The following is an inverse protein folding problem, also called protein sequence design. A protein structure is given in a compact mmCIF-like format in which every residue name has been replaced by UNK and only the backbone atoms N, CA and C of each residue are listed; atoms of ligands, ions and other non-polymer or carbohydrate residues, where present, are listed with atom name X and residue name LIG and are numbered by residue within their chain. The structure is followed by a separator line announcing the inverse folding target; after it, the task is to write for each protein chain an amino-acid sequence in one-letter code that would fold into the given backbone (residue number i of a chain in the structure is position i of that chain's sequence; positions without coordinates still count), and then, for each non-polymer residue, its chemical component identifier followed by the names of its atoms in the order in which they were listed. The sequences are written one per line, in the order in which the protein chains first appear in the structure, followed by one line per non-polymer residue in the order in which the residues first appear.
data_IF_887810608050
#
_entry.id   IF_887810608050
#
_cell.length_a   1.000
_cell.length_b   1.000
_cell.length_c   1.000
_cell.angle_alpha   90.00
_cell.angle_beta   90.00
_cell.angle_gamma   90.00
#
_symmetry.space_group_name_H-M   'P 1'
#
loop_
_entity.id
_entity.type
_entity.pdbx_description
1 polymer ?
#
# COMPACT_ATOMS: atom_id res chain seq x y z
N UNK A 1 18.01 -8.33 2.63
CA UNK A 1 16.77 -7.68 3.80
C UNK A 1 17.24 -8.09 5.21
N UNK A 2 17.89 -7.14 6.43
CA UNK A 2 17.86 -7.97 7.42
C UNK A 2 16.14 -8.08 7.92
N UNK A 3 16.38 -8.44 9.12
CA UNK A 3 15.29 -8.89 10.47
C UNK A 3 14.81 -7.38 10.56
N UNK A 4 15.39 -6.68 10.92
CA UNK A 4 14.73 -5.02 11.50
C UNK A 4 13.96 -4.54 10.66
N UNK A 5 14.96 -4.66 9.43
CA UNK A 5 14.23 -4.13 7.91
C UNK A 5 12.66 -4.70 7.73
N UNK A 6 12.65 -6.48 8.03
CA UNK A 6 11.45 -6.73 7.21
C UNK A 6 10.10 -6.83 8.83
N UNK A 7 10.97 -6.45 10.06
CA UNK A 7 9.99 -5.92 10.89
C UNK A 7 9.41 -5.04 10.74
N UNK A 8 9.86 -3.91 10.44
CA UNK A 8 9.30 -2.16 10.00
C UNK A 8 8.71 -2.36 8.85
N UNK A 9 8.94 -3.07 7.51
CA UNK A 9 7.37 -3.39 6.62
C UNK A 9 6.21 -3.84 7.50
N UNK A 10 6.24 -4.73 7.80
CA UNK A 10 5.58 -5.57 8.42
C UNK A 10 4.82 -4.72 9.90
N UNK A 11 5.01 -3.48 10.44
CA UNK A 11 4.39 -3.19 10.87
C UNK A 11 4.09 -1.69 10.05
N UNK A 12 4.33 -1.19 9.45
CA UNK A 12 3.70 -0.40 8.18
C UNK A 12 2.35 -0.98 7.75
N UNK A 13 2.14 -1.97 7.31
CA UNK A 13 1.45 -2.59 6.61
C UNK A 13 0.24 -2.97 7.57
N UNK A 14 1.10 -3.12 9.58
CA UNK A 14 -0.52 -3.28 9.86
C UNK A 14 -1.20 -2.02 10.20
N UNK A 15 -0.10 -1.07 10.80
CA UNK A 15 -0.67 0.21 10.52
C UNK A 15 -1.42 0.61 9.47
N UNK A 16 -1.62 0.36 8.18
CA UNK A 16 -2.00 1.07 7.43
C UNK A 16 -3.36 0.52 6.99
N UNK A 17 -3.38 -1.11 7.65
CA UNK A 17 -4.57 -1.64 7.11
C UNK A 17 -5.60 -1.52 8.54
N UNK A 18 -5.07 -1.31 9.52
CA UNK A 18 -5.73 -1.11 11.23
C UNK A 18 -6.26 0.42 10.70
N UNK A 19 -5.65 1.61 10.38
CA UNK A 19 -5.76 2.54 9.84
C UNK A 19 -7.26 2.89 9.11
N UNK A 20 -7.05 1.73 7.69
CA UNK A 20 -8.56 1.97 6.67
C UNK A 20 -9.46 1.21 7.53
N UNK A 21 -9.66 0.04 8.29
CA UNK A 21 -10.26 -0.23 8.84
C UNK A 21 -11.10 0.62 10.15
N UNK A 22 -10.70 1.08 10.99
CA UNK A 22 -10.95 2.08 11.98
C UNK A 22 -11.35 2.81 11.20
N UNK A 23 -11.25 3.46 10.18
CA UNK A 23 -11.88 4.72 9.36
C UNK A 23 -12.99 4.12 8.58
N UNK A 24 -13.79 2.83 8.45
CA UNK A 24 -14.46 2.26 8.48
C UNK A 24 -14.09 2.38 6.61
N UNK A 25 -13.68 1.95 5.91
CA UNK A 25 -13.27 0.95 4.95
C UNK A 25 -14.07 -0.19 4.82
N UNK A 26 -14.64 -0.83 3.96
CA UNK A 26 -15.93 -2.06 3.58
C UNK A 26 -14.32 -3.02 3.89
N UNK A 27 -13.14 -3.44 3.03
CA UNK A 27 -12.39 -4.65 3.46
C UNK A 27 -10.99 -3.82 3.09
N UNK A 28 -10.03 -4.19 4.24
CA UNK A 28 -8.66 -3.83 3.83
C UNK A 28 -8.05 -4.87 4.44
N UNK A 29 -6.95 -5.58 3.76
CA UNK A 29 -6.27 -6.93 4.66
C UNK A 29 -4.96 -6.78 3.97
N UNK A 30 -3.62 -7.38 4.68
CA UNK A 30 -2.58 -7.80 3.92
C UNK A 30 -2.59 -8.96 3.22
N UNK A 31 -1.64 -8.75 2.45
CA UNK A 31 -1.43 -10.01 1.26
C UNK A 31 -0.43 -11.02 1.92
N UNK A 32 -0.48 -12.41 2.28
CA UNK A 32 -0.03 -12.85 3.06
C UNK A 32 1.40 -13.72 1.91
N UNK A 33 2.55 -13.18 2.15
CA UNK A 33 3.28 -14.37 1.52
C UNK A 33 3.97 -12.90 0.28
N UNK A 34 3.56 -11.64 0.41
CA UNK A 34 3.50 -10.76 -0.68
C UNK A 34 4.95 -11.09 -1.11
N UNK A 35 5.36 -10.80 -2.68
CA UNK A 35 6.89 -10.93 -2.87
C UNK A 35 7.67 -12.33 -2.96
N UNK A 36 7.00 -13.03 -2.14
CA UNK A 36 7.97 -14.57 -1.74
C UNK A 36 7.35 -15.19 -2.73
N UNK A 37 6.06 -15.38 -3.39
CA UNK A 37 5.44 -16.37 -4.20
C UNK A 37 4.98 -15.95 -5.62
N UNK A 38 5.48 -16.62 -6.44
CA UNK A 38 4.03 -15.65 -8.15
C UNK A 38 2.63 -15.62 -7.47
N UNK A 39 1.66 -14.97 -7.84
CA UNK A 39 0.70 -14.41 -7.68
C UNK A 39 0.83 -14.20 -6.61
N UNK A 40 1.51 -13.32 -5.36
CA UNK A 40 0.94 -12.58 -4.53
C UNK A 40 1.37 -11.52 -4.62
N UNK A 41 1.16 -10.48 -5.40
CA UNK A 41 1.37 -9.12 -5.47
C UNK A 41 0.95 -7.70 -4.86
N UNK A 42 1.88 -6.85 -4.36
CA UNK A 42 1.34 -6.11 -3.50
C UNK A 42 1.18 -6.27 -2.17
N UNK A 43 1.01 -5.18 -0.79
CA UNK A 43 1.38 -5.90 0.19
C UNK A 43 -0.15 -5.73 1.00
N UNK A 44 -1.33 -5.36 0.29
CA UNK A 44 -2.27 -4.76 0.77
C UNK A 44 -3.47 -4.82 -0.24
N UNK A 45 -4.34 -5.61 0.36
CA UNK A 45 -5.87 -5.06 -0.18
C UNK A 45 -6.95 -4.54 0.34
N UNK A 46 -7.64 -3.40 -0.49
CA UNK A 46 -8.55 -2.75 0.00
C UNK A 46 -9.74 -2.05 -0.75
N UNK A 47 -11.08 -1.82 -0.02
CA UNK A 47 -12.21 -1.41 -0.61
C UNK A 47 -12.59 -0.24 0.20
N UNK A 48 -13.10 0.42 -0.44
CA UNK A 48 -13.58 1.77 0.19
C UNK A 48 -14.78 1.47 0.68
N UNK A 49 -16.11 1.08 -0.41
CA UNK A 49 -17.43 0.77 -0.14
C UNK A 49 -18.14 -0.48 -0.95
N UNK A 50 -18.96 -0.79 -0.58
CA UNK A 50 -19.22 -2.39 -1.04
C UNK A 50 -19.35 -2.07 -2.53
N UNK A 51 -19.54 -1.39 -3.41
CA UNK A 51 -19.43 -1.06 -4.40
C UNK A 51 -18.19 -0.36 -5.29
N UNK A 52 -17.26 -0.72 -4.30
CA UNK A 52 -16.00 0.00 -5.03
C UNK A 52 -15.24 -1.06 -5.81
N UNK A 53 -14.46 -1.03 -6.33
CA UNK A 53 -13.61 -2.24 -6.93
C UNK A 53 -12.75 -2.10 -6.17
N UNK A 54 -11.84 -3.16 -6.11
CA UNK A 54 -10.52 -4.02 -5.36
C UNK A 54 -9.44 -2.95 -5.33
N UNK A 55 -8.67 -2.39 -4.41
CA UNK A 55 -7.28 -1.66 -5.04
C UNK A 55 -6.27 -2.89 -4.03
N UNK A 56 -5.12 -2.55 -4.86
CA UNK A 56 -4.06 -3.68 -5.05
C UNK A 56 -2.79 -2.07 -4.01
N UNK A 57 -2.98 -2.11 -2.82
CA UNK A 57 -1.74 -1.48 -2.34
C UNK A 57 -0.51 -1.89 -2.11
N UNK A 58 1.05 -1.07 -2.43
CA UNK A 58 1.83 -1.55 -1.59
C UNK A 58 2.58 -0.76 -0.87
N UNK A 59 3.50 -1.15 -0.17
CA UNK A 59 3.63 -0.29 1.17
C UNK A 59 5.05 0.01 1.26
N UNK A 60 5.77 1.62 1.07
CA UNK A 60 6.89 1.90 0.97
C UNK A 60 7.56 2.97 2.68
N UNK A 61 7.95 2.65 3.79
CA UNK A 61 8.52 3.27 4.46
C UNK A 61 9.80 3.57 4.11
N UNK A 62 10.29 5.03 4.15
CA UNK A 62 11.55 5.66 3.01
C UNK A 62 11.82 6.71 3.57
N UNK A 63 13.29 7.33 3.43
CA UNK A 63 13.28 8.39 3.78
C UNK A 63 13.51 9.57 2.53
N UNK A 64 12.83 9.03 1.83
CA UNK A 64 13.38 9.96 0.25
C UNK A 64 13.46 9.18 -1.05
N UNK A 65 13.15 9.85 -2.16
CA UNK A 65 13.43 9.17 -3.15
C UNK A 65 12.11 8.94 -4.37
N UNK A 66 11.81 10.45 -5.63
CA UNK A 66 10.64 10.12 -6.52
C UNK A 66 10.82 8.90 -7.33
N UNK A 67 12.12 8.61 -7.68
CA UNK A 67 11.97 7.01 -8.56
C UNK A 67 11.73 6.20 -8.16
N UNK A 68 12.04 6.06 -6.60
CA UNK A 68 11.33 4.68 -5.98
C UNK A 68 9.92 4.84 -5.76
N UNK A 69 8.98 5.87 -6.07
CA UNK A 69 7.66 5.96 -6.25
C UNK A 69 7.06 5.22 -7.39
N UNK A 70 8.10 5.58 -8.66
CA UNK A 70 7.63 5.01 -9.76
C UNK A 70 8.03 3.68 -9.68
N UNK A 71 9.78 3.48 -9.56
CA UNK A 71 9.75 1.67 -9.63
C UNK A 71 8.88 1.07 -8.55
N UNK A 72 8.77 1.32 -7.52
CA UNK A 72 7.24 1.09 -6.74
C UNK A 72 5.78 0.56 -7.43
N UNK A 73 5.24 1.41 -7.99
CA UNK A 73 4.02 1.24 -8.33
C UNK A 73 4.18 0.25 -9.69
N UNK A 74 5.53 0.44 -10.49
CA UNK A 74 5.79 -0.10 -11.33
C UNK A 74 5.82 -2.11 -11.36
N UNK A 75 6.38 -2.20 -9.92
CA UNK A 75 7.03 -3.16 -9.68
C UNK A 75 5.73 -4.44 -9.39
N UNK A 76 4.87 -4.03 -8.57
CA UNK A 76 3.41 -4.59 -8.23
C UNK A 76 2.34 -4.80 -9.35
N UNK A 77 2.55 -3.49 -10.41
CA UNK A 77 1.04 -3.14 -10.65
C UNK A 77 0.23 -2.20 -9.76
N UNK A 78 0.61 -1.58 -8.66
CA UNK A 78 -0.04 -0.90 -7.43
C UNK A 78 -1.02 -0.23 -7.68
N UNK A 79 -2.04 -0.24 -7.65
CA UNK A 79 -3.15 0.75 -7.84
C UNK A 79 -3.02 2.21 -6.78
N UNK A 80 -2.35 1.58 -6.11
CA UNK A 80 -1.88 2.56 -4.61
C UNK A 80 -0.64 2.42 -3.99
N UNK A 81 0.13 3.51 -3.60
CA UNK A 81 1.39 3.73 -2.79
C UNK A 81 1.20 3.88 -1.34
N UNK A 82 1.24 3.16 -0.57
CA UNK A 82 1.34 4.11 0.74
C UNK A 82 2.90 3.98 1.42
N UNK A 83 2.83 5.35 1.49
CA UNK A 83 4.52 5.65 1.61
C UNK A 83 4.29 6.59 2.94
N UNK A 84 5.60 6.35 3.57
CA UNK A 84 5.79 7.92 4.74
C UNK A 84 7.50 7.54 4.96
N UNK A 85 7.79 8.87 5.56
CA UNK A 85 8.86 9.47 6.35
C UNK A 85 8.90 8.15 7.84
N UNK A 86 9.45 8.00 8.46
CA UNK A 86 10.22 7.42 9.75
C UNK A 86 8.99 9.05 10.56
N UNK A 87 8.17 8.23 11.55
CA UNK A 87 7.77 9.48 12.46
C UNK A 87 6.94 10.61 11.64
N UNK A 88 6.18 10.44 10.32
CA UNK A 88 5.65 11.64 9.00
C UNK A 88 4.51 10.29 9.52
N UNK A 89 3.24 11.37 8.62
CA UNK A 89 1.91 10.54 8.49
C UNK A 89 2.08 9.54 7.27
N UNK A 90 1.65 9.13 7.03
CA UNK A 90 1.20 8.16 6.25
C UNK A 90 0.69 9.01 5.09
N UNK A 91 0.80 8.86 3.23
CA UNK A 91 0.67 9.48 2.10
C UNK A 91 -0.01 8.03 1.58
N UNK A 92 -1.46 8.72 0.49
CA UNK A 92 -1.26 8.03 0.17
C UNK A 92 -1.07 8.74 -1.43
N UNK A 93 -0.56 7.79 -2.31
CA UNK A 93 -0.39 7.93 -3.35
C UNK A 93 -0.88 7.64 -4.58
N UNK A 94 -1.43 7.88 -5.94
CA UNK A 94 -1.90 7.41 -7.17
C UNK A 94 -1.86 8.07 -8.17
N UNK A 95 -1.95 7.63 -9.26
CA UNK A 95 -1.34 8.50 -10.62
C UNK A 95 -3.06 10.07 -10.83
N UNK A 96 -2.47 10.76 -11.62
CA UNK A 96 -3.48 11.78 -11.56
C UNK A 96 -4.90 11.43 -12.01
N UNK A 97 -4.31 10.37 -13.40
CA UNK A 97 -5.22 9.64 -13.87
C UNK A 97 -6.34 8.61 -13.32
N UNK A 98 -5.80 7.98 -11.88
CA UNK A 98 -7.09 7.10 -11.36
C UNK A 98 -7.19 8.20 -10.17
N UNK A 99 -6.56 9.12 -9.86
CA UNK A 99 -7.68 9.96 -8.90
C UNK A 99 -9.12 10.88 -9.63
N UNK A 100 -8.65 11.38 -10.91
CA UNK A 100 -9.56 11.50 -11.89
C UNK A 100 -11.09 11.05 -12.02
N UNK A 101 -10.42 9.47 -12.25
CA UNK A 101 -11.34 8.80 -12.49
C UNK A 101 -12.49 8.16 -11.38
N UNK A 102 -11.79 8.66 -9.99
CA UNK A 102 -12.45 7.96 -8.74
C UNK A 102 -12.97 6.73 -8.60
N UNK A 103 -12.35 5.56 -9.32
CA UNK A 103 -12.80 4.51 -9.07
C UNK A 103 -11.66 3.88 -8.00
N UNK A 104 -11.98 4.46 -7.23
CA UNK A 104 -11.84 3.69 -5.34
C UNK A 104 -12.19 4.17 -4.05
#
# INVERSE_FOLDING_TARGET
MSKMQRDKGKRFEREVVNTLKESGFYDAKRVPLSGLQEGFKGDVILKRNESSRELLGECKSRAGGFKLIYDAKEQDNADILFIKHDRKPVLVVMSLEDYIKGDF
#
